data_IF_739323710950
#
_entry.id   IF_739323710950
#
_cell.length_a   1.000
_cell.length_b   1.000
_cell.length_c   1.000
_cell.angle_alpha   90.00
_cell.angle_beta   90.00
_cell.angle_gamma   90.00
#
_symmetry.space_group_name_H-M   'P 1'
#
loop_
_entity.id
_entity.type
_entity.pdbx_description
1 polymer ?
#
# COMPACT_ATOMS: atom_id res chain seq x y z
N UNK A 1 -9.77 -15.84 -9.02
CA UNK A 1 -8.31 -16.10 -9.79
C UNK A 1 -7.45 -16.14 -8.69
N UNK A 2 -6.56 -17.32 -8.65
CA UNK A 2 -5.86 -17.65 -7.85
C UNK A 2 -4.01 -17.05 -8.36
N UNK A 3 -4.45 -15.92 -7.74
CA UNK A 3 -3.34 -14.92 -8.14
C UNK A 3 -2.14 -15.59 -7.81
N UNK A 4 -0.75 -15.35 -8.55
CA UNK A 4 0.12 -15.76 -8.59
C UNK A 4 1.00 -15.52 -7.57
N UNK A 5 1.50 -15.99 -6.33
CA UNK A 5 2.20 -15.49 -5.09
C UNK A 5 3.77 -15.75 -5.50
N UNK A 6 4.15 -14.54 -4.73
CA UNK A 6 5.52 -14.74 -4.58
C UNK A 6 6.43 -14.94 -3.21
N UNK A 7 7.45 -15.47 -2.82
CA UNK A 7 8.05 -15.90 -1.73
C UNK A 7 9.48 -14.61 -1.46
N UNK A 8 9.25 -14.45 -0.03
CA UNK A 8 9.77 -12.99 0.35
C UNK A 8 10.73 -14.47 1.55
N UNK A 9 12.20 -14.18 1.41
CA UNK A 9 12.83 -14.07 2.95
C UNK A 9 12.80 -13.01 3.53
N UNK A 10 12.66 -13.21 4.62
CA UNK A 10 12.85 -12.35 5.84
C UNK A 10 13.52 -13.08 7.25
N UNK A 11 14.42 -11.54 7.66
CA UNK A 11 14.80 -12.58 9.06
C UNK A 11 14.28 -13.39 10.49
N UNK A 12 14.59 -14.83 10.61
CA UNK A 12 13.61 -15.67 11.49
C UNK A 12 12.87 -14.89 12.75
N UNK A 13 13.74 -13.67 13.54
CA UNK A 13 13.33 -13.17 14.40
C UNK A 13 12.29 -11.71 14.25
N UNK A 14 12.58 -11.10 13.03
CA UNK A 14 11.24 -10.67 12.53
C UNK A 14 10.09 -11.39 12.31
N UNK A 15 9.90 -12.74 11.82
CA UNK A 15 8.68 -13.68 11.49
C UNK A 15 8.48 -13.88 12.31
N UNK A 16 8.70 -14.02 13.89
CA UNK A 16 8.77 -14.88 14.82
C UNK A 16 7.81 -13.61 15.29
N UNK A 17 8.39 -12.15 15.32
CA UNK A 17 7.84 -11.10 16.30
C UNK A 17 6.82 -11.16 14.90
N UNK A 18 6.29 -10.51 13.95
CA UNK A 18 4.95 -11.29 13.21
C UNK A 18 4.19 -11.63 13.45
N UNK A 19 4.72 -13.19 13.41
CA UNK A 19 3.62 -14.35 14.42
C UNK A 19 3.24 -14.21 15.39
N UNK A 20 3.51 -13.83 16.35
CA UNK A 20 3.39 -13.60 17.32
C UNK A 20 2.51 -11.79 17.82
N UNK A 21 2.39 -11.14 17.04
CA UNK A 21 1.28 -9.74 16.34
C UNK A 21 0.32 -10.32 15.96
N UNK A 22 0.40 -11.15 14.80
CA UNK A 22 -0.84 -11.63 14.06
C UNK A 22 -1.71 -12.85 15.53
N UNK A 23 -1.03 -13.55 15.80
CA UNK A 23 -1.61 -14.54 17.25
C UNK A 23 -2.38 -13.72 18.05
N UNK A 24 -1.94 -12.62 18.51
CA UNK A 24 -2.26 -11.38 19.68
C UNK A 24 -3.58 -10.84 19.19
N UNK A 25 -3.32 -9.88 17.86
CA UNK A 25 -4.31 -9.54 17.33
C UNK A 25 -5.79 -9.71 16.90
N UNK A 26 -5.48 -11.12 16.20
CA UNK A 26 -6.68 -12.12 15.35
C UNK A 26 -6.96 -11.22 14.18
N UNK A 27 -6.17 -9.87 13.77
CA UNK A 27 -6.98 -8.90 12.99
C UNK A 27 -6.77 -10.02 11.53
N UNK A 28 -5.71 -10.61 11.63
CA UNK A 28 -5.06 -10.89 10.17
C UNK A 28 -5.21 -12.59 10.47
N UNK A 29 -4.92 -13.77 9.18
CA UNK A 29 -5.21 -15.17 9.55
C UNK A 29 -4.05 -15.77 9.20
N UNK A 30 -2.86 -14.87 8.55
CA UNK A 30 -1.38 -15.22 8.33
C UNK A 30 -0.53 -13.70 8.38
N UNK A 31 0.65 -14.28 8.92
CA UNK A 31 2.09 -13.45 8.61
C UNK A 31 2.18 -13.29 7.00
N UNK A 32 1.31 -13.77 6.22
CA UNK A 32 1.58 -13.29 4.89
C UNK A 32 0.66 -12.41 4.29
N UNK A 33 -0.59 -12.36 5.09
CA UNK A 33 -1.96 -11.26 4.93
C UNK A 33 -0.98 -10.18 5.15
N UNK A 34 -0.74 -10.19 6.53
CA UNK A 34 -0.07 -8.77 7.22
C UNK A 34 0.93 -8.46 6.38
N UNK A 35 1.64 -8.87 5.84
CA UNK A 35 2.64 -8.35 5.03
C UNK A 35 2.59 -8.05 3.80
N UNK A 36 1.12 -8.37 3.33
CA UNK A 36 0.67 -7.82 2.24
C UNK A 36 0.33 -6.31 1.86
N UNK A 37 -0.55 -6.48 3.38
CA UNK A 37 -1.63 -5.35 4.12
C UNK A 37 -0.70 -4.06 3.90
N UNK A 38 0.76 -4.68 5.20
CA UNK A 38 2.06 -3.10 4.88
C UNK A 38 2.15 -2.69 3.98
N UNK A 39 2.56 -3.86 2.73
CA UNK A 39 3.01 -3.80 1.59
C UNK A 39 2.67 -2.60 0.86
N UNK A 40 0.99 -3.13 0.61
CA UNK A 40 0.21 -2.48 -0.15
C UNK A 40 -0.13 -0.78 0.66
N UNK A 41 -0.10 -0.78 1.56
CA UNK A 41 -0.48 0.32 2.35
C UNK A 41 0.79 1.20 2.18
N UNK A 42 1.80 1.21 2.23
CA UNK A 42 3.27 1.34 2.11
C UNK A 42 3.36 2.20 0.64
N UNK A 43 3.53 0.91 0.09
CA UNK A 43 3.16 1.45 -1.46
C UNK A 43 2.04 2.48 -1.99
N UNK A 44 0.76 2.26 -1.48
CA UNK A 44 -0.28 3.21 -1.56
C UNK A 44 0.15 4.70 -1.31
N UNK A 45 0.66 4.76 -0.30
CA UNK A 45 0.68 6.04 0.20
C UNK A 45 2.45 6.29 0.00
N UNK A 46 2.95 5.90 -0.70
CA UNK A 46 3.89 6.02 -1.94
C UNK A 46 3.23 6.83 -2.72
N UNK A 47 2.19 6.38 -3.23
CA UNK A 47 1.76 6.39 -4.73
C UNK A 47 0.89 7.42 -4.74
N UNK A 48 0.03 7.78 -3.00
CA UNK A 48 -0.15 9.32 -2.73
C UNK A 48 0.16 10.26 -3.24
N UNK A 49 1.45 10.49 -2.91
CA UNK A 49 2.23 11.36 -3.71
C UNK A 49 2.49 11.33 -4.90
N UNK A 50 2.39 10.86 -5.55
CA UNK A 50 2.60 10.77 -7.13
C UNK A 50 1.11 10.87 -7.99
N UNK A 51 0.25 10.97 -7.07
CA UNK A 51 -1.31 12.19 -7.67
C UNK A 51 -0.88 13.29 -7.46
N UNK A 52 0.19 14.14 -7.21
CA UNK A 52 0.32 15.25 -6.23
C UNK A 52 0.96 16.40 -7.44
N UNK A 53 1.30 16.27 -8.65
CA UNK A 53 1.61 17.33 -9.91
C UNK A 53 0.42 17.12 -10.57
N UNK A 54 1.02 15.94 -11.76
CA UNK A 54 0.36 15.62 -13.15
C UNK A 54 -1.43 15.66 -13.06
N UNK A 55 -1.82 15.69 -11.82
CA UNK A 55 -3.71 15.82 -11.70
C UNK A 55 -3.72 16.66 -11.47
N UNK A 56 -3.08 17.68 -10.51
CA UNK A 56 -3.07 18.87 -9.87
C UNK A 56 -2.90 19.70 -11.44
N UNK A 57 -1.97 19.67 -12.10
CA UNK A 57 -1.89 20.79 -13.58
C UNK A 57 -3.20 19.93 -14.30
N UNK A 58 -3.80 18.76 -14.72
CA UNK A 58 -5.00 18.18 -15.18
C UNK A 58 -5.81 19.36 -15.03
N UNK A 59 -6.12 19.20 -14.25
CA UNK A 59 -7.47 20.33 -12.91
C UNK A 59 -7.07 21.69 -13.52
N UNK A 60 -5.79 22.40 -13.03
CA UNK A 60 -5.63 23.70 -13.44
C UNK A 60 -6.18 23.71 -15.12
N UNK A 61 -5.69 23.30 -15.88
CA UNK A 61 -5.95 23.07 -17.35
C UNK A 61 -7.27 23.22 -17.62
N UNK A 62 -7.91 22.05 -17.23
CA UNK A 62 -9.50 22.13 -17.26
C UNK A 62 -10.15 23.50 -16.81
N UNK A 63 -9.69 24.20 -15.44
CA UNK A 63 -10.02 25.12 -15.05
C UNK A 63 -9.89 26.55 -15.81
N UNK A 64 -8.79 26.42 -16.34
CA UNK A 64 -8.46 27.49 -17.64
C UNK A 64 -9.50 27.55 -18.55
N UNK A 65 -9.45 26.25 -18.67
CA UNK A 65 -10.59 26.09 -20.43
C UNK A 65 -11.74 26.58 -19.83
N UNK A 66 -12.24 26.06 -18.80
CA UNK A 66 -13.86 26.38 -18.30
C UNK A 66 -14.08 28.27 -18.22
N UNK A 67 -12.72 28.96 -17.59
CA UNK A 67 -12.69 30.45 -17.91
C UNK A 67 -12.56 30.60 -16.16
N UNK A 68 -12.45 29.76 -14.97
CA UNK A 68 -12.58 30.20 -13.79
C UNK A 68 -11.23 30.74 -12.86
N UNK A 69 -10.39 31.27 -14.02
CA UNK A 69 -9.13 31.87 -13.63
C UNK A 69 -8.92 32.59 -14.70
#
# INVERSE_FOLDING_TARGET
>A
MTGEKAQVLIDRELYERARKYVEQQGTFSSVDELVEFLLRQLLEEQQGEVMSREEEEAVKDRLRRLGYL
#
